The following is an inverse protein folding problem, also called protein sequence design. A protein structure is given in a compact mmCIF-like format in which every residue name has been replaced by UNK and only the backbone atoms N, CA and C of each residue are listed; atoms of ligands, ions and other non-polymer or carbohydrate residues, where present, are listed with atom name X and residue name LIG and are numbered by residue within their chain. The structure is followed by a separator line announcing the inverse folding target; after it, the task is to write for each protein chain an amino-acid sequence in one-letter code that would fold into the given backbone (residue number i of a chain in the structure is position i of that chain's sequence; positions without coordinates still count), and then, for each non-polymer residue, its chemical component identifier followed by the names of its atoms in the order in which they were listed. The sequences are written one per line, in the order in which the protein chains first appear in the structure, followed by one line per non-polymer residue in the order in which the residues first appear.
data_IF_614022912972
#
_entry.id   IF_614022912972
#
_cell.length_a   1.000
_cell.length_b   1.000
_cell.length_c   1.000
_cell.angle_alpha   90.00
_cell.angle_beta   90.00
_cell.angle_gamma   90.00
#
_symmetry.space_group_name_H-M   'P 1'
#
loop_
_entity.id
_entity.type
_entity.pdbx_description
1 polymer ?
#
# COMPACT_ATOMS: atom_id res chain seq x y z
N UNK A 1 -12.49 13.96 0.72
CA UNK A 1 -11.77 13.05 2.17
C UNK A 1 -10.91 13.53 2.17
N UNK A 2 -9.78 13.22 1.04
CA UNK A 2 -8.23 12.99 1.41
C UNK A 2 -7.97 14.67 1.21
N UNK A 3 -8.37 15.43 0.66
CA UNK A 3 -7.73 16.56 0.11
C UNK A 3 -7.70 17.53 1.39
N UNK A 4 -8.03 17.68 2.36
CA UNK A 4 -7.72 18.51 3.56
C UNK A 4 -6.96 18.24 4.36
N UNK A 5 -6.57 16.80 4.35
CA UNK A 5 -4.99 16.30 4.81
C UNK A 5 -3.79 16.70 3.86
N UNK A 6 -4.12 16.72 2.91
CA UNK A 6 -2.95 16.91 1.44
C UNK A 6 -2.98 18.74 1.24
N UNK A 7 -4.04 19.07 2.10
CA UNK A 7 -3.84 20.90 1.61
C UNK A 7 -3.06 21.74 3.20
N UNK A 8 -2.87 20.48 4.24
CA UNK A 8 -1.82 20.87 5.11
C UNK A 8 -0.01 21.17 4.17
N UNK A 9 0.29 20.42 3.24
CA UNK A 9 0.51 20.77 2.84
C UNK A 9 1.55 22.62 1.54
N UNK A 10 0.16 22.91 1.54
CA UNK A 10 -0.42 24.67 1.39
C UNK A 10 0.64 25.12 2.81
N UNK A 11 0.19 25.15 3.61
CA UNK A 11 0.87 25.44 4.54
C UNK A 11 2.15 25.24 5.33
N UNK A 12 2.73 24.22 5.05
CA UNK A 12 4.19 23.82 5.12
C UNK A 12 4.57 23.05 3.99
N UNK A 13 4.96 23.45 3.00
CA UNK A 13 5.53 22.80 1.72
C UNK A 13 6.46 21.73 1.92
N UNK A 14 7.61 22.17 2.95
CA UNK A 14 8.21 20.42 3.20
C UNK A 14 7.56 19.31 3.48
N UNK A 15 6.32 19.30 4.11
CA UNK A 15 5.43 18.57 4.54
C UNK A 15 5.04 16.99 3.47
N UNK A 16 5.30 16.11 3.85
CA UNK A 16 5.14 14.82 2.99
C UNK A 16 4.15 14.20 3.67
N UNK A 17 3.16 13.48 2.64
CA UNK A 17 1.81 13.29 3.61
C UNK A 17 1.80 11.44 2.53
N UNK A 18 1.87 10.75 3.50
CA UNK A 18 1.49 8.63 3.04
C UNK A 18 0.03 8.86 3.08
N UNK A 19 -0.21 7.48 2.34
CA UNK A 19 -1.46 7.04 2.81
C UNK A 19 -0.94 5.51 3.11
N UNK A 20 -1.91 4.40 4.29
CA UNK A 20 -1.24 3.34 4.32
C UNK A 20 -2.30 2.23 3.91
N UNK A 21 -2.01 1.39 3.86
CA UNK A 21 -3.17 0.15 3.25
C UNK A 21 -2.33 -0.86 4.06
N UNK A 22 -3.49 -1.67 4.68
CA UNK A 22 -3.46 -2.82 5.54
C UNK A 22 -4.18 -2.18 6.90
N UNK A 23 -3.52 -2.52 8.22
CA UNK A 23 -3.77 -2.71 9.38
C UNK A 23 -3.83 -3.85 9.78
N UNK A 24 -4.40 -3.67 11.12
CA UNK A 24 -4.84 -4.77 12.11
C UNK A 24 -6.38 -5.39 11.67
N UNK A 25 -7.15 -4.80 11.26
CA UNK A 25 -8.62 -5.12 10.76
C UNK A 25 -8.55 -5.54 9.56
N UNK A 26 -7.55 -5.46 8.93
CA UNK A 26 -7.75 -5.57 6.66
C UNK A 26 -7.24 -7.23 6.97
N UNK A 27 -6.62 -7.67 7.88
CA UNK A 27 -6.60 -9.05 7.77
C UNK A 27 -5.51 -9.37 6.60
N UNK A 28 -4.73 -10.86 6.31
CA UNK A 28 -3.89 -10.80 5.59
C UNK A 28 -4.71 -11.24 4.15
N UNK A 29 -5.27 -12.65 4.00
CA UNK A 29 -5.68 -13.06 2.78
C UNK A 29 -5.52 -12.24 1.59
N UNK A 30 -6.44 -11.52 1.70
CA UNK A 30 -6.04 -9.91 0.21
C UNK A 30 -4.97 -9.57 -0.32
N UNK A 31 -3.97 -9.66 0.81
CA UNK A 31 -2.73 -8.86 0.54
C UNK A 31 -1.74 -10.14 0.10
N UNK A 32 -2.24 -11.55 0.45
CA UNK A 32 -1.27 -12.97 -0.08
C UNK A 32 -1.91 -12.96 -1.11
N UNK A 33 -3.42 -12.85 -1.44
CA UNK A 33 -3.66 -13.14 -2.93
C UNK A 33 -3.06 -12.22 -3.69
N UNK A 34 -3.00 -10.67 -3.33
CA UNK A 34 -2.44 -9.81 -4.38
C UNK A 34 -0.75 -9.89 -4.48
N UNK A 35 -0.07 -10.32 -3.57
CA UNK A 35 1.08 -10.43 -3.65
C UNK A 35 1.86 -11.84 -4.31
N UNK A 36 0.37 -12.92 -4.52
CA UNK A 36 1.11 -13.77 -4.97
C UNK A 36 2.01 -13.88 -6.61
N UNK A 37 1.17 -13.11 -7.87
CA UNK A 37 1.46 -13.45 -8.81
C UNK A 37 2.08 -11.67 -9.51
N UNK A 38 3.34 -12.01 -10.47
CA UNK A 38 3.69 -10.72 -11.32
C UNK A 38 2.39 -10.11 -11.58
N UNK A 39 1.63 -10.66 -12.02
CA UNK A 39 0.44 -9.59 -12.83
C UNK A 39 -0.70 -9.04 -11.85
N UNK A 40 -0.95 -9.31 -11.02
CA UNK A 40 -1.71 -8.82 -9.80
C UNK A 40 -0.30 -7.96 -9.35
N UNK A 41 0.60 -8.13 -8.79
CA UNK A 41 1.37 -7.46 -8.55
C UNK A 41 1.68 -5.31 -8.46
N UNK A 42 1.84 -5.97 -10.38
CA UNK A 42 1.75 -5.12 -10.93
C UNK A 42 0.50 -4.60 -11.24
N UNK A 43 -1.03 -4.74 -11.41
CA UNK A 43 -2.08 -4.47 -10.84
C UNK A 43 -2.56 -3.52 -9.96
N UNK A 44 -1.67 -4.29 -9.11
CA UNK A 44 -1.62 -3.58 -7.64
C UNK A 44 -1.35 -2.02 -7.63
N UNK A 45 -0.07 -2.41 -7.83
CA UNK A 45 1.40 -0.53 -8.27
C UNK A 45 0.59 -0.37 -8.78
N UNK A 46 0.02 -0.56 -9.82
CA UNK A 46 -0.56 0.84 -11.23
C UNK A 46 -1.83 1.48 -10.54
N UNK A 47 -2.36 0.71 -9.59
CA UNK A 47 -3.78 1.16 -9.35
C UNK A 47 -2.85 2.09 -8.38
N UNK A 48 -2.27 2.18 -7.41
CA UNK A 48 -1.47 2.75 -6.40
C UNK A 48 -0.85 3.77 -6.87
N UNK A 49 -0.47 3.91 -7.92
CA UNK A 49 0.59 4.86 -8.24
C UNK A 49 -0.92 5.99 -8.97
N UNK A 50 -2.03 5.69 -10.01
CA UNK A 50 -2.85 6.17 -10.11
C UNK A 50 -3.40 7.04 -8.66
N UNK A 51 -4.12 5.77 -7.76
CA UNK A 51 -4.46 6.75 -6.83
C UNK A 51 -3.80 7.94 -6.01
N UNK A 52 -2.42 7.78 -5.13
CA UNK A 52 -1.46 9.00 -4.81
C UNK A 52 -1.69 10.13 -5.85
N UNK A 53 -1.62 9.60 -7.14
CA UNK A 53 -1.45 10.87 -7.86
C UNK A 53 -3.20 11.63 -8.16
N UNK A 54 -3.89 10.61 -8.49
CA UNK A 54 -5.72 11.28 -7.99
C UNK A 54 -5.56 12.41 -6.58
N UNK A 55 -5.00 12.20 -5.55
CA UNK A 55 -5.14 12.82 -4.55
C UNK A 55 -4.22 13.25 -3.49
N UNK A 56 -3.27 13.26 -4.90
CA UNK A 56 -1.96 14.89 -4.19
C UNK A 56 -1.37 13.55 -3.26
N UNK A 57 -1.05 12.57 -2.80
CA UNK A 57 0.03 11.68 -2.19
C UNK A 57 1.14 11.89 -2.74
N UNK A 58 2.12 12.08 -1.45
CA UNK A 58 3.60 11.67 -1.71
C UNK A 58 4.32 10.53 -1.69
N UNK A 59 3.40 9.33 -0.95
CA UNK A 59 3.83 8.16 -1.18
C UNK A 59 3.06 7.20 -0.60
N UNK A 60 3.09 5.74 -0.41
CA UNK A 60 2.55 4.88 0.23
C UNK A 60 3.04 4.36 1.35
N UNK A 61 2.61 3.74 2.71
CA UNK A 61 2.90 3.05 3.41
C UNK A 61 1.93 1.78 3.42
N UNK A 62 2.74 0.14 3.71
CA UNK A 62 2.44 -0.58 3.74
C UNK A 62 2.22 -1.68 4.77
N UNK A 63 1.47 -0.93 5.30
CA UNK A 63 0.98 -2.02 7.01
C UNK A 63 0.45 -3.62 6.30
N UNK A 64 0.86 -4.48 5.92
CA UNK A 64 0.58 -5.67 5.95
C UNK A 64 0.88 -6.46 7.06
N UNK A 65 -0.22 -6.74 7.95
CA UNK A 65 0.08 -7.40 9.35
C UNK A 65 -0.53 -8.89 9.15
N UNK A 66 0.50 -9.64 8.48
CA UNK A 66 1.88 -10.06 8.58
C UNK A 66 2.17 -10.96 7.01
N UNK A 67 2.68 -10.83 6.55
CA UNK A 67 3.00 -11.82 5.63
C UNK A 67 3.15 -13.29 5.66
N UNK A 68 2.94 -14.59 5.19
CA UNK A 68 2.95 -15.47 6.08
C UNK A 68 2.05 -15.84 7.25
N UNK A 69 1.40 -14.66 7.77
CA UNK A 69 0.43 -14.80 8.89
C UNK A 69 -0.78 -14.56 9.13
N UNK A 70 -2.07 -15.09 9.70
CA UNK A 70 -3.41 -14.56 9.74
C UNK A 70 -4.00 -14.48 8.22
N UNK A 71 -3.90 -16.12 8.26
CA UNK A 71 -4.48 -16.28 6.72
C UNK A 71 -3.81 -16.04 5.73
N UNK A 72 -2.40 -15.72 5.81
CA UNK A 72 -1.48 -16.12 4.63
C UNK A 72 -0.42 -17.10 3.84
N UNK A 73 0.43 -17.12 3.24
CA UNK A 73 0.82 -18.42 3.14
C UNK A 73 2.33 -18.33 2.70
N UNK A 74 3.23 -19.25 2.94
CA UNK A 74 4.53 -19.42 3.42
C UNK A 74 5.32 -18.31 2.32
N UNK A 75 4.83 -18.32 0.98
CA UNK A 75 5.52 -17.43 0.07
C UNK A 75 5.61 -16.10 -0.26
N UNK A 76 4.65 -15.75 0.76
CA UNK A 76 3.83 -14.21 1.30
C UNK A 76 5.47 -13.67 1.61
N UNK A 77 5.99 -14.17 2.12
CA UNK A 77 7.64 -13.76 2.67
C UNK A 77 8.61 -12.94 1.09
N UNK A 78 8.48 -13.99 0.14
CA UNK A 78 9.40 -13.81 -1.00
C UNK A 78 8.51 -12.94 -1.78
N UNK A 79 6.95 -13.35 -1.79
CA UNK A 79 6.12 -12.22 -2.56
C UNK A 79 6.06 -10.87 -2.45
N UNK A 80 6.50 -10.52 -0.85
CA UNK A 80 6.33 -9.22 -0.15
C UNK A 80 7.41 -8.40 -0.67
N UNK A 81 8.76 -9.00 -0.86
CA UNK A 81 10.66 -8.61 -1.00
C UNK A 81 9.89 -7.93 -2.65
N UNK A 82 8.96 -9.20 -3.38
CA UNK A 82 8.58 -8.73 -5.25
C UNK A 82 7.62 -7.86 -5.39
N UNK A 83 7.00 -7.51 -4.57
CA UNK A 83 5.90 -6.17 -4.16
C UNK A 83 6.83 -4.96 -4.43
N UNK A 84 7.63 -4.76 -3.43
CA UNK A 84 8.20 -3.68 -2.73
C UNK A 84 9.42 -3.42 -4.05
N UNK A 85 10.34 -4.56 -4.98
CA UNK A 85 11.35 -3.97 -5.68
C UNK A 85 10.54 -3.83 -7.02
#
# INVERSE_FOLDING_TARGET
MYSKFNDLKLVNPNLKTLIAIGGWNEGSLKYSTMASTPQSRKKFVDSVVAFLGKHGFDGLDVDWEYPANRGGAPQDKDNFVLLLS
#
